data_IF_879364022380
#
_entry.id   IF_879364022380
#
_cell.length_a   1.000
_cell.length_b   1.000
_cell.length_c   1.000
_cell.angle_alpha   90.00
_cell.angle_beta   90.00
_cell.angle_gamma   90.00
#
_symmetry.space_group_name_H-M   'P 1'
#
loop_
_entity.id
_entity.type
_entity.pdbx_description
1 polymer ?
#
# COMPACT_ATOMS: atom_id res chain seq x y z
N UNK A 1 -11.20 -19.98 8.91
CA UNK A 1 -12.02 -18.62 8.80
C UNK A 1 -11.00 -17.80 7.03
N UNK A 2 -11.19 -16.77 6.81
CA UNK A 2 -10.36 -16.73 5.22
C UNK A 2 -9.57 -15.77 5.91
N UNK A 3 -8.54 -16.11 5.46
CA UNK A 3 -7.07 -15.31 5.40
C UNK A 3 -6.83 -14.25 4.61
N UNK A 4 -6.57 -12.96 4.92
CA UNK A 4 -5.93 -12.52 3.97
C UNK A 4 -4.15 -12.98 3.25
N UNK A 5 -4.28 -12.52 2.10
CA UNK A 5 -2.61 -13.43 1.90
C UNK A 5 -2.01 -11.68 2.02
N UNK A 6 -1.11 -11.19 2.48
CA UNK A 6 0.13 -10.71 2.96
C UNK A 6 0.74 -10.62 2.09
N UNK A 7 1.29 -9.34 1.65
CA UNK A 7 2.65 -9.30 0.40
C UNK A 7 3.96 -10.36 1.37
N UNK A 8 4.27 -10.37 2.98
CA UNK A 8 5.32 -10.93 3.23
C UNK A 8 5.03 -13.01 3.08
N UNK A 9 3.68 -12.82 2.79
CA UNK A 9 3.31 -14.76 2.79
C UNK A 9 3.74 -15.11 1.79
N UNK A 10 4.04 -14.34 0.46
CA UNK A 10 4.19 -14.37 -0.85
C UNK A 10 5.56 -14.93 -1.35
N UNK A 11 5.68 -15.56 -2.32
CA UNK A 11 6.92 -16.61 -2.50
C UNK A 11 8.03 -15.69 -2.89
N UNK A 12 7.66 -14.29 -3.55
CA UNK A 12 8.62 -13.07 -4.22
C UNK A 12 8.80 -12.26 -3.02
N UNK A 13 8.35 -12.66 -1.78
CA UNK A 13 8.95 -11.58 -0.90
C UNK A 13 10.62 -11.23 -0.25
N UNK A 14 11.30 -11.60 -0.63
CA UNK A 14 12.50 -11.29 -0.78
C UNK A 14 12.70 -10.40 -1.61
N UNK A 15 12.64 -10.46 -2.88
CA UNK A 15 12.19 -10.19 -4.04
C UNK A 15 12.37 -8.23 -3.56
N UNK A 16 10.98 -8.64 -3.28
CA UNK A 16 9.73 -7.32 -3.07
C UNK A 16 10.65 -6.33 -1.88
N UNK A 17 11.19 -6.95 -0.80
CA UNK A 17 12.03 -6.66 -0.12
C UNK A 17 13.36 -5.55 -0.79
N UNK A 18 13.61 -6.54 -1.72
CA UNK A 18 15.07 -5.53 -2.46
C UNK A 18 14.50 -4.56 -3.00
N UNK A 19 13.25 -4.82 -3.88
CA UNK A 19 12.84 -3.58 -4.81
C UNK A 19 12.41 -2.43 -3.86
N UNK A 20 11.67 -2.73 -2.58
CA UNK A 20 11.34 -1.30 -1.84
C UNK A 20 12.06 -0.33 -1.36
N UNK A 21 13.44 -1.26 -0.81
CA UNK A 21 14.83 -1.13 -0.54
C UNK A 21 15.68 -0.19 -1.27
N UNK A 22 15.52 -0.46 -2.77
CA UNK A 22 15.98 0.26 -3.93
C UNK A 22 15.20 1.70 -4.31
N UNK A 23 13.76 1.91 -3.62
CA UNK A 23 13.38 3.22 -3.59
C UNK A 23 13.69 4.31 -2.64
N UNK A 24 14.22 3.60 -2.09
CA UNK A 24 15.13 4.83 -0.79
C UNK A 24 15.76 5.31 -1.42
N UNK A 25 16.88 4.98 -2.57
CA UNK A 25 17.59 5.27 -3.66
C UNK A 25 17.72 6.43 -4.50
N UNK A 26 16.07 6.52 -5.15
CA UNK A 26 15.61 7.65 -5.98
C UNK A 26 15.93 9.17 -5.82
N UNK A 27 16.42 9.40 -6.66
CA UNK A 27 16.86 10.77 -6.30
C UNK A 27 15.90 12.12 -7.46
N UNK A 28 14.98 11.08 -8.15
CA UNK A 28 14.06 12.25 -9.00
C UNK A 28 12.93 10.92 -9.00
N UNK A 29 11.52 11.51 -9.58
CA UNK A 29 10.37 11.00 -9.47
C UNK A 29 10.19 10.26 -10.44
N UNK A 30 10.81 10.07 -11.72
CA UNK A 30 11.04 9.15 -12.87
C UNK A 30 11.48 8.26 -12.17
N UNK A 31 12.69 7.89 -11.18
CA UNK A 31 13.60 6.87 -10.65
C UNK A 31 12.43 6.30 -9.69
N UNK A 32 11.63 6.91 -8.66
CA UNK A 32 10.41 6.81 -7.75
C UNK A 32 9.47 5.53 -8.76
N UNK A 33 9.45 6.42 -9.80
CA UNK A 33 8.42 5.72 -10.47
C UNK A 33 8.18 4.79 -11.04
N UNK A 34 9.13 4.71 -11.91
CA UNK A 34 10.32 3.22 -12.16
C UNK A 34 10.02 1.99 -11.20
N UNK A 35 10.97 2.22 -10.53
CA UNK A 35 10.72 1.38 -9.26
C UNK A 35 9.41 0.64 -8.35
N UNK A 36 8.95 1.93 -8.46
CA UNK A 36 7.22 1.34 -8.27
C UNK A 36 6.36 0.84 -9.07
N UNK A 37 6.69 0.79 -10.40
CA UNK A 37 5.99 0.25 -11.73
C UNK A 37 6.49 -1.25 -11.85
N UNK A 38 7.92 -1.48 -11.09
CA UNK A 38 8.29 -2.77 -11.25
C UNK A 38 8.05 -3.69 -9.99
N UNK A 39 7.40 -2.87 -8.91
CA UNK A 39 6.59 -3.69 -8.08
C UNK A 39 5.78 -3.64 -8.49
N UNK A 40 4.81 -3.04 -9.01
CA UNK A 40 3.58 -3.07 -9.00
C UNK A 40 3.23 -4.17 -10.13
N UNK A 41 4.22 -4.28 -11.27
CA UNK A 41 4.22 -5.18 -12.35
C UNK A 41 4.49 -6.69 -11.63
N UNK A 42 5.32 -6.78 -10.79
CA UNK A 42 5.44 -8.10 -9.82
C UNK A 42 4.79 -8.74 -8.83
N UNK A 43 3.90 -7.97 -8.08
CA UNK A 43 2.80 -7.91 -7.17
C UNK A 43 1.79 -7.94 -7.69
N UNK A 44 1.35 -7.20 -8.56
CA UNK A 44 -0.30 -7.36 -9.20
C UNK A 44 -0.81 -8.21 -10.13
N UNK A 45 -0.44 -9.76 -9.57
CA UNK A 45 -0.90 -10.83 -10.41
C UNK A 45 -1.98 -11.42 -9.73
N UNK A 46 -2.50 -11.87 -10.53
CA UNK A 46 -4.01 -12.56 -10.99
C UNK A 46 -4.41 -13.68 -9.68
N UNK A 47 -5.31 -14.16 -8.71
CA UNK A 47 -4.90 -15.21 -8.27
C UNK A 47 -5.77 -16.26 -9.36
N UNK A 48 -6.50 -15.81 -10.36
CA UNK A 48 -7.00 -16.75 -11.54
C UNK A 48 -6.37 -17.38 -12.49
N UNK A 49 -5.87 -18.21 -12.79
CA UNK A 49 -4.66 -18.63 -13.96
C UNK A 49 -5.11 -17.88 -15.37
N UNK A 50 -6.32 -17.64 -15.25
CA UNK A 50 -7.40 -17.05 -16.48
C UNK A 50 -7.03 -14.98 -16.21
N UNK A 51 -6.94 -14.75 -15.46
CA UNK A 51 -6.72 -13.33 -15.04
C UNK A 51 -5.62 -12.93 -16.18
N UNK A 52 -5.91 -11.82 -16.86
CA UNK A 52 -4.86 -10.83 -17.77
C UNK A 52 -3.78 -9.89 -16.70
N UNK A 53 -3.07 -10.72 -16.81
CA UNK A 53 -1.21 -10.33 -15.93
C UNK A 53 -0.59 -9.51 -16.81
N UNK A 54 -1.41 -8.82 -17.89
CA UNK A 54 -0.34 -7.70 -18.95
C UNK A 54 -0.52 -6.70 -17.84
N UNK A 55 1.43 -6.05 -17.86
CA UNK A 55 1.49 -4.97 -17.62
C UNK A 55 1.05 -3.77 -17.80
N UNK A 56 0.35 -3.24 -16.74
CA UNK A 56 -0.07 -1.82 -16.81
C UNK A 56 0.74 -0.47 -16.48
N UNK A 57 1.37 -0.01 -17.50
CA UNK A 57 2.19 0.58 -16.92
C UNK A 57 1.37 2.02 -16.99
N UNK A 58 0.82 2.04 -17.14
CA UNK A 58 -0.40 3.32 -16.79
C UNK A 58 -0.34 3.91 -15.71
N UNK A 59 -0.36 2.63 -15.02
CA UNK A 59 -1.23 2.94 -13.62
C UNK A 59 -0.47 3.98 -12.47
N UNK A 60 0.86 4.65 -12.80
CA UNK A 60 1.53 5.24 -12.03
C UNK A 60 1.72 6.79 -12.97
N UNK A 61 1.13 6.68 -13.98
CA UNK A 61 0.91 7.97 -14.47
C UNK A 61 0.60 9.53 -13.66
N UNK A 62 -0.45 9.20 -13.15
CA UNK A 62 -1.03 10.42 -12.17
C UNK A 62 -0.35 10.92 -11.61
N UNK A 63 0.81 9.85 -10.66
CA UNK A 63 1.78 10.22 -9.30
C UNK A 63 2.88 10.60 -9.99
N UNK A 64 3.22 10.12 -11.37
CA UNK A 64 4.64 11.26 -11.76
C UNK A 64 3.67 12.40 -12.25
N UNK A 65 2.69 13.20 -12.42
CA UNK A 65 2.48 13.93 -12.64
C UNK A 65 2.40 15.12 -12.18
N UNK A 66 1.79 14.32 -10.72
CA UNK A 66 1.72 15.11 -9.05
C UNK A 66 2.88 15.70 -8.63
N UNK A 67 3.97 14.49 -8.46
CA UNK A 67 5.63 14.99 -8.23
C UNK A 67 6.16 16.16 -9.05
N UNK A 68 5.81 16.03 -10.48
CA UNK A 68 6.12 16.71 -11.57
C UNK A 68 5.55 18.72 -11.54
N UNK A 69 4.04 18.52 -11.11
CA UNK A 69 3.74 19.63 -11.69
C UNK A 69 2.94 20.22 -10.52
N UNK A 70 2.67 19.55 -9.71
CA UNK A 70 1.66 19.97 -8.15
C UNK A 70 2.30 19.71 -6.88
N UNK A 71 3.40 19.19 -6.86
CA UNK A 71 4.95 19.32 -5.57
C UNK A 71 5.68 20.64 -5.86
N UNK A 72 5.65 21.47 -4.72
CA UNK A 72 7.09 21.69 -4.92
C UNK A 72 8.36 21.29 -4.83
N UNK A 73 9.19 21.97 -5.56
CA UNK A 73 10.74 21.72 -5.48
C UNK A 73 10.99 21.21 -3.87
N UNK A 74 10.80 21.87 -2.76
CA UNK A 74 11.20 21.46 -1.31
C UNK A 74 10.19 20.63 -1.08
N UNK A 75 9.07 20.73 -1.29
CA UNK A 75 8.01 19.29 -1.02
C UNK A 75 8.36 17.92 -1.19
N UNK A 76 8.64 18.05 -2.70
CA UNK A 76 9.28 16.53 -3.31
C UNK A 76 10.57 16.41 -2.88
N UNK A 77 11.63 17.08 -2.89
CA UNK A 77 12.78 16.47 -2.29
C UNK A 77 12.57 16.18 -0.63
N UNK A 78 11.87 16.77 0.09
CA UNK A 78 11.14 15.62 1.36
C UNK A 78 10.11 14.49 1.79
N UNK A 79 9.54 14.73 0.63
CA UNK A 79 8.79 13.31 -0.07
C UNK A 79 9.82 12.33 -0.59
N UNK A 80 10.87 12.42 -0.97
CA UNK A 80 11.54 11.33 -1.84
C UNK A 80 13.15 11.28 -0.74
N UNK A 81 13.01 12.08 0.32
CA UNK A 81 14.15 11.62 0.86
C UNK A 81 13.98 11.70 2.69
N UNK A 82 12.61 11.83 2.85
CA UNK A 82 11.97 11.77 4.50
C UNK A 82 11.23 10.54 4.35
N UNK A 83 10.20 11.01 3.42
CA UNK A 83 8.72 10.26 3.70
C UNK A 83 8.40 8.75 2.91
N UNK A 84 9.38 8.52 1.72
CA UNK A 84 9.43 7.23 1.24
C UNK A 84 10.53 6.48 1.60
N UNK A 85 11.76 6.85 2.10
CA UNK A 85 12.78 5.72 3.34
C UNK A 85 11.49 5.43 4.51
N UNK A 86 11.32 6.10 5.39
CA UNK A 86 10.06 5.92 6.23
C UNK A 86 8.83 4.94 5.98
N UNK A 87 8.31 5.38 4.97
CA UNK A 87 7.07 4.17 4.05
C UNK A 87 7.44 2.50 3.97
N UNK A 88 9.06 2.95 3.09
CA UNK A 88 9.85 1.43 2.98
C UNK A 88 10.02 1.20 4.02
N UNK A 89 10.36 1.52 5.12
CA UNK A 89 10.74 1.18 6.81
C UNK A 89 9.91 0.75 7.17
N UNK A 90 8.55 1.23 7.40
CA UNK A 90 7.20 0.34 7.74
C UNK A 90 7.08 -0.80 6.65
N UNK A 91 6.57 -0.85 5.45
CA UNK A 91 6.88 -2.30 4.97
C UNK A 91 7.54 -2.84 5.26
N UNK A 92 9.00 -2.53 5.53
CA UNK A 92 9.68 -4.25 5.74
C UNK A 92 9.89 -4.76 7.14
N UNK A 93 9.08 -4.22 7.48
CA UNK A 93 8.44 -4.56 9.48
C UNK A 93 7.50 -5.59 9.01
N UNK A 94 6.91 -5.53 8.22
CA UNK A 94 5.38 -6.54 7.71
C UNK A 94 4.89 -7.81 8.45
N UNK A 95 6.86 -8.18 8.17
CA UNK A 95 6.65 -10.16 8.49
C UNK A 95 6.79 -9.80 9.97
N UNK A 96 7.30 -9.11 10.50
CA UNK A 96 7.30 -8.89 12.36
C UNK A 96 6.36 -8.54 13.03
N UNK A 97 5.51 -7.69 11.98
CA UNK A 97 4.32 -6.88 12.61
C UNK A 97 2.77 -7.83 13.23
N UNK A 98 2.69 -9.21 11.47
CA UNK A 98 1.47 -9.61 11.49
C UNK A 98 1.18 -10.29 12.32
N UNK A 99 0.06 -10.17 12.83
CA UNK A 99 -0.64 -11.70 13.78
C UNK A 99 -0.31 -12.97 13.70
N UNK A 100 -0.07 -13.25 15.25
CA UNK A 100 0.49 -14.80 15.13
C UNK A 100 -0.06 -15.70 14.29
N UNK A 101 -1.49 -15.42 14.55
CA UNK A 101 -2.83 -16.62 14.17
C UNK A 101 -3.27 -15.56 12.85
N UNK A 102 -2.34 -15.01 11.59
CA UNK A 102 -2.98 -14.71 10.40
C UNK A 102 -3.84 -13.51 10.45
N UNK A 103 -4.08 -12.90 9.64
CA UNK A 103 -4.90 -11.45 9.52
C UNK A 103 -6.48 -11.90 8.69
N UNK A 104 -7.31 -12.06 9.26
CA UNK A 104 -8.75 -12.44 8.56
C UNK A 104 -9.34 -11.37 7.93
N UNK A 105 -10.42 -11.90 7.07
CA UNK A 105 -11.25 -10.97 6.56
C UNK A 105 -12.62 -10.74 7.80
N UNK A 106 -13.24 -9.98 7.91
CA UNK A 106 -14.23 -9.58 8.11
C UNK A 106 -15.79 -9.48 7.11
N UNK A 107 -16.24 -11.32 7.23
CA UNK A 107 -17.12 -11.04 6.70
C UNK A 107 -18.26 -11.20 6.58
N UNK A 108 -19.44 -10.88 5.89
CA UNK A 108 -21.05 -10.89 5.87
C UNK A 108 -21.40 -11.87 6.73
N UNK A 109 -22.74 -11.19 7.56
CA UNK A 109 -23.23 -11.81 8.29
C UNK A 109 -22.64 -12.85 9.48
N UNK A 110 -21.11 -12.07 9.60
CA UNK A 110 -20.67 -12.43 11.29
C UNK A 110 -19.83 -11.35 11.68
N UNK A 111 -20.70 -11.42 12.94
CA UNK A 111 -20.67 -10.21 13.88
C UNK A 111 -18.81 -10.40 14.44
N UNK A 112 -18.13 -9.63 14.25
CA UNK A 112 -16.74 -9.82 14.70
C UNK A 112 -16.16 -8.41 15.08
N UNK A 113 -15.01 -8.57 15.66
CA UNK A 113 -14.16 -7.60 16.71
C UNK A 113 -12.61 -7.68 16.71
N UNK A 114 -11.89 -7.25 15.89
CA UNK A 114 -9.99 -7.39 15.61
C UNK A 114 -9.74 -6.03 16.24
N UNK A 115 -8.80 -6.25 16.62
CA UNK A 115 -7.88 -5.22 17.64
C UNK A 115 -6.41 -5.39 16.94
N UNK A 116 -6.19 -4.62 16.17
CA UNK A 116 -4.87 -4.59 15.17
C UNK A 116 -3.89 -3.35 15.88
N UNK A 117 -2.53 -3.51 15.95
CA UNK A 117 -1.70 -2.34 16.33
C UNK A 117 -1.40 -1.44 15.47
N UNK A 118 -1.11 -0.25 15.70
CA UNK A 118 -0.85 1.24 15.04
C UNK A 118 0.57 0.92 14.03
N UNK A 119 1.70 0.28 14.36
CA UNK A 119 2.46 -0.38 13.35
C UNK A 119 2.14 -0.87 12.26
N UNK A 120 1.50 -2.79 12.59
CA UNK A 120 1.08 -3.54 11.59
C UNK A 120 -0.02 -1.68 10.56
N UNK A 121 -0.85 -1.00 10.86
CA UNK A 121 -1.90 -0.28 10.27
C UNK A 121 -0.84 -0.04 9.42
N UNK A 122 0.39 0.84 10.07
CA UNK A 122 1.68 1.89 9.18
C UNK A 122 1.91 0.73 8.10
N UNK A 123 1.87 -0.35 8.47
CA UNK A 123 2.96 -1.12 7.35
C UNK A 123 1.65 -1.63 6.39
N UNK A 124 0.43 -1.94 6.66
CA UNK A 124 -0.29 -2.15 5.80
C UNK A 124 -0.66 -1.05 4.82
N UNK A 125 -0.90 -0.03 5.46
CA UNK A 125 -1.02 1.32 4.38
C UNK A 125 0.26 1.82 3.72
N UNK A 126 1.29 1.36 4.02
CA UNK A 126 2.89 1.80 3.09
C UNK A 126 2.70 0.67 2.02
N UNK A 127 2.34 -0.52 2.49
CA UNK A 127 1.96 -2.08 1.30
C UNK A 127 0.97 -1.41 -0.01
N UNK A 128 0.05 -0.80 0.45
CA UNK A 128 -1.43 -0.15 -0.07
C UNK A 128 -0.88 0.69 -1.08
N UNK A 129 0.04 1.99 -0.70
CA UNK A 129 0.62 2.87 -1.24
C UNK A 129 1.71 2.53 -2.90
N UNK A 130 2.88 1.15 -1.98
CA UNK A 130 3.51 0.35 -2.91
C UNK A 130 2.77 -0.27 -3.94
N UNK A 131 1.36 -0.53 -3.71
CA UNK A 131 0.49 -1.33 -4.59
C UNK A 131 0.81 -2.86 -4.66
N UNK A 132 1.56 -3.49 -3.35
CA UNK A 132 2.38 -4.84 -3.32
C UNK A 132 1.00 -5.92 -3.06
N UNK A 133 -0.04 -5.85 -2.74
CA UNK A 133 -1.02 -6.63 -2.44
C UNK A 133 -1.52 -7.49 -3.90
N UNK A 134 -1.64 -8.70 -3.93
CA UNK A 134 -2.07 -9.05 -4.82
C UNK A 134 -3.22 -8.78 -5.29
N UNK A 135 -3.85 -9.10 -6.63
CA UNK A 135 -4.89 -8.49 -7.53
C UNK A 135 -6.05 -9.19 -7.10
N UNK A 136 -6.98 -8.18 -6.87
CA UNK A 136 -7.99 -8.72 -6.58
C UNK A 136 -9.20 -8.77 -7.65
N UNK A 137 -9.88 -9.80 -8.08
CA UNK A 137 -10.43 -9.79 -9.50
C UNK A 137 -12.09 -10.20 -8.92
N UNK A 138 -13.11 -9.58 -9.42
CA UNK A 138 -14.81 -10.07 -9.60
C UNK A 138 -14.88 -11.63 -9.15
N UNK A 139 -13.88 -12.23 -9.96
CA UNK A 139 -13.53 -13.77 -9.67
C UNK A 139 -13.12 -14.27 -8.32
N UNK A 140 -12.02 -13.63 -8.23
CA UNK A 140 -11.26 -14.04 -6.70
C UNK A 140 -12.05 -13.59 -5.12
N UNK A 141 -12.42 -12.30 -5.52
CA UNK A 141 -13.21 -11.72 -4.32
C UNK A 141 -14.16 -10.79 -4.89
N UNK A 142 -15.45 -11.27 -5.29
CA UNK A 142 -16.25 -10.12 -5.80
C UNK A 142 -16.81 -9.23 -4.36
N UNK A 143 -16.83 -9.70 -3.83
CA UNK A 143 -17.50 -8.35 -2.66
C UNK A 143 -16.04 -7.20 -1.85
N UNK A 144 -14.59 -7.72 -2.39
CA UNK A 144 -14.02 -6.98 -1.79
C UNK A 144 -13.65 -6.07 -2.44
N UNK A 145 -13.32 -4.21 -2.35
CA UNK A 145 -12.88 -3.83 -2.88
C UNK A 145 -11.09 -3.82 -2.91
N UNK A 146 -11.02 -3.47 -4.07
CA UNK A 146 -9.24 -2.87 -4.19
C UNK A 146 -8.63 -2.10 -3.02
N UNK A 147 -7.35 -3.16 -2.22
CA UNK A 147 -6.88 -2.08 -1.58
C UNK A 147 -5.38 -1.46 -1.56
N UNK A 148 -5.55 -1.80 -2.95
CA UNK A 148 -4.57 -0.86 -3.50
C UNK A 148 -4.16 0.46 -3.72
N UNK A 149 -2.83 1.20 -4.09
CA UNK A 149 -3.78 2.44 -4.40
C UNK A 149 -3.32 2.64 -5.86
N UNK A 150 -3.08 1.85 -6.65
CA UNK A 150 -3.29 1.38 -8.10
C UNK A 150 -4.73 2.25 -9.00
N UNK A 151 -6.00 2.17 -8.52
CA UNK A 151 -7.34 3.36 -9.32
C UNK A 151 -6.98 4.42 -8.41
N UNK A 152 -6.32 4.88 -7.33
CA UNK A 152 -6.12 5.72 -6.53
C UNK A 152 -5.27 7.11 -7.36
N UNK A 153 -4.15 6.45 -7.97
CA UNK A 153 -2.94 7.22 -8.59
C UNK A 153 -3.51 7.58 -9.93
N UNK A 154 -4.23 6.52 -10.93
CA UNK A 154 -4.79 6.52 -12.52
C UNK A 154 -5.78 8.19 -12.21
N UNK A 155 -6.18 8.39 -10.87
CA UNK A 155 -7.10 9.25 -11.13
C UNK A 155 -6.57 10.23 -9.45
N UNK A 156 -5.47 10.28 -9.95
CA UNK A 156 -4.87 11.91 -9.49
C UNK A 156 -4.26 12.73 -10.10
N UNK A 157 -5.87 13.57 -10.57
CA UNK A 157 -5.73 14.82 -11.59
C UNK A 157 -6.43 16.07 -11.09
N UNK A 158 -7.43 15.31 -10.13
CA UNK A 158 -8.60 16.16 -9.28
C UNK A 158 -8.14 16.74 -7.66
N UNK A 159 -8.23 17.82 -7.71
CA UNK A 159 -7.40 18.93 -6.64
C UNK A 159 -8.03 17.79 -5.03
N UNK A 160 -9.06 17.35 -5.08
CA UNK A 160 -10.09 16.62 -4.02
C UNK A 160 -8.82 15.41 -3.89
N UNK A 161 -8.76 14.38 -4.79
CA UNK A 161 -7.62 13.52 -4.98
C UNK A 161 -6.14 13.86 -4.55
N UNK A 162 -5.69 14.64 -5.00
CA UNK A 162 -4.49 15.46 -4.78
C UNK A 162 -4.08 15.88 -3.02
N UNK A 163 -5.12 16.69 -2.69
CA UNK A 163 -5.18 16.74 -1.27
C UNK A 163 -5.66 15.47 -0.08
N UNK A 164 -6.37 14.38 -0.82
CA UNK A 164 -6.22 13.57 -0.07
C UNK A 164 -5.13 12.26 -0.12
N UNK A 165 -3.86 12.52 -0.64
CA UNK A 165 -2.80 12.11 -0.92
C UNK A 165 -1.83 12.81 -0.16
N UNK A 166 -1.79 14.39 -0.10
CA UNK A 166 -0.96 15.42 0.79
C UNK A 166 -1.83 14.89 2.17
N UNK A 167 -2.19 14.39 2.48
CA UNK A 167 -3.23 14.18 4.25
C UNK A 167 -2.61 12.40 4.63
N UNK A 168 -2.70 11.44 2.95
CA UNK A 168 -1.66 10.50 3.88
C UNK A 168 -0.28 10.39 3.61
N UNK A 169 0.34 11.94 2.86
CA UNK A 169 1.78 11.52 3.02
C UNK A 169 2.50 12.28 4.51
N UNK A 170 1.17 13.49 4.60
CA UNK A 170 1.83 14.29 6.18
C UNK A 170 1.22 12.67 7.31
N UNK A 171 0.56 11.46 7.02
CA UNK A 171 0.27 10.69 8.33
C UNK A 171 1.57 9.97 8.09
N UNK A 172 2.46 9.51 7.22
CA UNK A 172 4.00 9.23 7.36
C UNK A 172 4.81 9.89 7.47
N UNK A 173 4.65 11.20 7.07
CA UNK A 173 5.49 12.52 7.91
C UNK A 173 5.66 12.65 9.31
N UNK A 174 4.45 12.07 9.92
CA UNK A 174 3.92 12.57 11.63
C UNK A 174 5.01 11.45 12.12
N UNK A 175 4.53 9.89 11.56
CA UNK A 175 5.17 8.46 12.13
C UNK A 175 6.82 8.69 12.08
N UNK A 176 7.83 9.62 11.32
CA UNK A 176 8.78 10.14 11.86
C UNK A 176 9.32 9.64 13.02
N UNK A 177 8.64 10.46 13.67
CA UNK A 177 8.57 11.18 15.25
C UNK A 177 8.77 10.17 16.41
N UNK A 178 8.77 8.69 15.79
CA UNK A 178 8.45 7.84 17.04
C UNK A 178 8.13 6.31 16.72
N UNK A 179 8.36 5.67 17.56
CA UNK A 179 7.19 4.09 17.56
C UNK A 179 5.87 4.78 17.86
N UNK A 180 5.12 3.96 17.25
CA UNK A 180 3.38 3.74 17.10
C UNK A 180 3.05 2.89 18.15
N UNK A 181 2.75 2.99 19.20
CA UNK A 181 2.12 2.77 20.18
C UNK A 181 0.78 3.06 20.35
N UNK A 182 -0.01 1.36 20.70
CA UNK A 182 -1.50 1.33 21.09
C UNK A 182 -1.87 0.19 19.36
N UNK A 183 -3.39 0.65 19.66
CA UNK A 183 -4.51 -0.40 19.14
C UNK A 183 -5.47 0.48 18.42
N UNK A 184 -5.86 -0.33 17.58
CA UNK A 184 -7.07 0.40 16.59
C UNK A 184 -8.15 -0.89 16.31
N UNK A 185 -9.72 -0.77 17.40
CA UNK A 185 -10.38 -1.37 17.15
C UNK A 185 -11.40 -1.65 15.98
N UNK A 186 -11.70 -2.29 15.16
CA UNK A 186 -12.70 -2.56 14.74
C UNK A 186 -13.20 -3.57 14.50
N UNK A 187 -14.88 -3.24 14.62
CA UNK A 187 -15.82 -4.08 14.75
C UNK A 187 -16.92 -4.29 13.41
N UNK A 188 -17.33 -4.95 13.09
CA UNK A 188 -18.42 -5.46 12.57
C UNK A 188 -19.15 -6.16 13.21
N UNK A 189 -21.25 -5.05 12.94
CA UNK A 189 -22.13 -5.18 14.04
C UNK A 189 -23.11 -5.79 12.64
N UNK A 190 -23.68 -6.84 13.19
CA UNK A 190 -24.79 -7.84 12.58
C UNK A 190 -25.87 -7.68 13.49
N UNK A 191 -27.31 -6.57 13.01
CA UNK A 191 -28.50 -6.58 13.45
C UNK A 191 -29.51 -7.43 12.94
N UNK A 192 -29.64 -8.38 13.89
CA UNK A 192 -30.88 -9.09 13.96
C UNK A 192 -32.45 -8.54 13.02
#
# INVERSE_FOLDING_TARGET
MALVMLPCDLPWWPQLQRHLTQLTLAHSSRELVEGMQRIHNMCNIGLDPEDDDSPDNTVLVGLEKFLENDMAGEERRHFLEKIIPAMVDRALKMKQLKPAAGFHFSLQQQADRLEIDRAFIASLLAHAFFSTFPKRSIKTHPTLQDFNFSNFFRHLDSNCQKAKLRSILHYFDLLDNGELEGTVLFSRQVKN
#
